data_IF_553189808154
#
_entry.id   IF_553189808154
#
_cell.length_a   1.000
_cell.length_b   1.000
_cell.length_c   1.000
_cell.angle_alpha   90.00
_cell.angle_beta   90.00
_cell.angle_gamma   90.00
#
_symmetry.space_group_name_H-M   'P 1'
#
loop_
_entity.id
_entity.type
_entity.pdbx_description
1 polymer ?
#
# COMPACT_ATOMS: atom_id res chain seq x y z
N UNK A 1 4.70 -19.26 10.43
CA UNK A 1 4.36 -18.53 11.44
C UNK A 1 3.15 -17.19 10.95
N UNK A 2 2.12 -17.72 11.93
CA UNK A 2 1.56 -16.81 11.71
C UNK A 2 1.06 -15.69 12.86
N UNK A 3 2.14 -14.43 12.74
CA UNK A 3 1.82 -13.66 13.85
C UNK A 3 0.69 -12.50 13.75
N UNK A 4 0.21 -11.82 15.53
CA UNK A 4 -0.68 -11.23 15.68
C UNK A 4 0.03 -10.74 16.76
N UNK A 5 -0.13 -9.29 17.40
CA UNK A 5 -0.10 -8.43 18.33
C UNK A 5 -1.16 -7.88 18.18
N UNK A 6 -1.19 -6.63 19.37
CA UNK A 6 -2.02 -5.35 19.49
C UNK A 6 -1.66 -4.75 17.98
N UNK A 7 -1.08 -4.87 17.63
CA UNK A 7 -0.66 -3.85 16.91
C UNK A 7 -0.60 -3.96 14.73
N UNK A 8 -0.41 -5.45 14.64
CA UNK A 8 -0.64 -5.80 13.50
C UNK A 8 -0.65 -7.23 13.37
N UNK A 9 -0.81 -7.73 12.21
CA UNK A 9 -1.22 -9.09 11.53
C UNK A 9 -0.43 -9.25 10.00
N UNK A 10 0.20 -10.31 10.77
CA UNK A 10 0.89 -11.06 9.38
C UNK A 10 1.08 -12.34 9.45
N UNK A 11 1.73 -12.88 8.44
CA UNK A 11 2.26 -14.79 7.88
C UNK A 11 3.45 -14.24 7.06
N UNK A 12 4.35 -15.09 7.77
CA UNK A 12 5.65 -15.37 7.32
C UNK A 12 6.82 -15.21 8.64
N UNK A 13 7.77 -15.07 8.02
CA UNK A 13 8.99 -13.68 9.35
C UNK A 13 8.48 -12.45 9.08
N UNK A 14 8.39 -12.54 10.54
CA UNK A 14 8.28 -10.91 10.69
C UNK A 14 9.59 -10.02 11.07
N UNK A 15 10.38 -10.89 11.08
CA UNK A 15 11.91 -9.92 10.16
C UNK A 15 12.57 -10.00 9.18
N UNK A 16 11.89 -10.40 8.11
CA UNK A 16 12.14 -10.79 6.77
C UNK A 16 12.30 -9.12 6.35
N UNK A 17 13.34 -8.63 5.55
CA UNK A 17 13.49 -7.27 4.69
C UNK A 17 11.99 -7.11 3.89
N UNK A 18 11.47 -6.03 3.59
CA UNK A 18 10.51 -5.81 2.63
C UNK A 18 11.12 -4.06 2.33
N UNK A 19 10.79 -3.97 1.45
CA UNK A 19 10.89 -2.34 0.55
C UNK A 19 8.86 -2.70 0.16
N UNK A 20 8.04 -1.56 0.77
CA UNK A 20 7.24 -0.93 -0.40
C UNK A 20 7.63 0.42 -1.30
N UNK A 21 7.18 0.58 -2.35
CA UNK A 21 7.40 1.37 -2.98
C UNK A 21 5.68 2.00 -3.46
N UNK A 22 6.13 2.92 -4.09
CA UNK A 22 4.56 4.22 -4.18
C UNK A 22 5.15 4.61 -5.74
N UNK A 23 3.71 4.21 -6.68
CA UNK A 23 3.78 5.18 -7.91
C UNK A 23 2.52 5.67 -8.34
N UNK A 24 2.48 6.87 -8.74
CA UNK A 24 1.01 7.28 -9.14
C UNK A 24 0.65 6.66 -10.50
N UNK A 25 -0.61 6.85 -10.15
CA UNK A 25 -1.47 6.03 -11.09
C UNK A 25 -2.30 7.05 -11.85
N UNK A 26 -1.92 7.16 -13.33
CA UNK A 26 -1.79 8.37 -14.75
C UNK A 26 -3.78 8.48 -15.21
N UNK A 27 -4.17 6.66 -14.92
CA UNK A 27 -5.33 6.41 -15.81
C UNK A 27 -6.08 6.24 -14.66
N UNK A 28 -7.35 6.14 -14.75
CA UNK A 28 -8.72 6.43 -13.97
C UNK A 28 -8.76 4.59 -13.74
N UNK A 29 -9.15 3.75 -12.58
CA UNK A 29 -9.42 2.95 -12.79
C UNK A 29 -10.71 1.98 -12.64
N UNK A 30 -11.55 1.18 -12.78
CA UNK A 30 -12.74 0.55 -12.93
C UNK A 30 -12.99 0.09 -11.62
N UNK A 31 -14.27 0.49 -11.49
CA UNK A 31 -14.46 -0.36 -10.12
C UNK A 31 -14.68 -1.68 -10.26
N UNK A 32 -14.02 -3.06 -10.97
CA UNK A 32 -14.58 -4.29 -11.24
C UNK A 32 -13.31 -4.93 -11.43
N UNK A 33 -12.75 -4.11 -11.14
CA UNK A 33 -11.23 -4.68 -11.49
C UNK A 33 -10.80 -5.55 -10.15
N UNK A 34 -9.70 -6.59 -10.57
CA UNK A 34 -9.25 -7.38 -9.64
C UNK A 34 -7.60 -7.32 -9.28
N UNK A 35 -6.88 -7.54 -8.51
CA UNK A 35 -5.42 -7.02 -8.06
C UNK A 35 -4.79 -7.70 -9.31
N UNK A 36 -5.36 -8.76 -10.17
CA UNK A 36 -4.20 -9.35 -11.06
C UNK A 36 -4.56 -8.55 -12.45
N UNK A 37 -4.91 -6.85 -12.11
CA UNK A 37 -4.53 -6.56 -13.56
C UNK A 37 -3.02 -6.01 -13.74
N UNK A 38 -2.71 -5.64 -14.58
CA UNK A 38 -1.61 -5.37 -15.01
C UNK A 38 -1.15 -3.37 -14.47
N UNK A 39 -0.40 -3.44 -13.57
CA UNK A 39 -0.02 -2.21 -13.04
C UNK A 39 0.60 -1.15 -13.62
N UNK A 40 1.28 -1.55 -15.44
CA UNK A 40 2.02 -0.76 -16.43
C UNK A 40 0.81 -0.21 -17.53
N UNK A 41 -0.21 -0.73 -17.25
CA UNK A 41 -1.27 0.08 -17.51
C UNK A 41 -2.04 1.35 -17.52
N UNK A 42 -1.98 1.30 -16.00
CA UNK A 42 -2.31 2.44 -15.21
C UNK A 42 -1.41 3.36 -14.70
N UNK A 43 -0.02 2.64 -14.47
CA UNK A 43 0.83 3.98 -13.72
C UNK A 43 2.06 3.65 -14.09
N UNK A 44 3.46 4.95 -14.45
CA UNK A 44 4.56 4.67 -14.81
C UNK A 44 5.28 3.76 -13.75
N UNK A 45 5.70 2.76 -13.76
CA UNK A 45 6.83 1.57 -12.84
C UNK A 45 8.39 2.17 -12.80
N UNK A 46 8.87 3.26 -13.69
CA UNK A 46 9.92 3.96 -13.93
C UNK A 46 9.46 4.91 -12.70
N UNK A 47 8.59 5.57 -12.42
CA UNK A 47 8.93 6.99 -11.80
C UNK A 47 8.30 6.76 -10.39
N UNK A 48 9.02 6.21 -9.52
CA UNK A 48 8.47 5.75 -8.34
C UNK A 48 8.28 7.26 -7.39
N UNK A 49 7.68 7.52 -6.90
CA UNK A 49 7.09 8.86 -5.60
C UNK A 49 7.84 8.67 -4.05
N UNK A 50 8.21 7.83 -4.05
CA UNK A 50 9.00 6.92 -2.53
C UNK A 50 8.87 5.58 -2.50
N UNK A 51 9.94 5.39 -1.68
CA UNK A 51 9.72 3.74 -1.33
C UNK A 51 10.83 3.80 -0.04
N UNK A 52 10.16 2.67 0.84
CA UNK A 52 10.52 2.51 2.65
C UNK A 52 10.77 1.08 2.35
N UNK A 53 12.36 0.70 2.69
CA UNK A 53 12.61 -0.64 3.42
C UNK A 53 11.90 -0.65 4.58
N UNK A 54 11.42 -2.02 4.86
CA UNK A 54 10.52 -2.39 6.78
C UNK A 54 10.06 -3.77 6.52
N UNK A 55 10.30 -4.21 7.99
CA UNK A 55 9.99 -5.70 8.37
C UNK A 55 8.68 -5.76 9.14
N UNK A 56 7.98 -6.79 9.01
CA UNK A 56 6.62 -6.71 10.00
C UNK A 56 6.85 -6.41 11.22
N UNK A 57 7.80 -6.92 12.22
CA UNK A 57 8.43 -6.36 13.70
C UNK A 57 9.42 -5.47 13.65
N UNK A 58 9.03 -4.11 13.41
CA UNK A 58 10.13 -3.21 14.11
C UNK A 58 10.47 -2.80 14.82
N UNK A 59 12.52 -3.42 14.67
CA UNK A 59 13.11 -3.98 15.94
C UNK A 59 13.41 -2.41 16.11
N UNK A 60 13.72 -1.51 15.53
CA UNK A 60 14.07 0.35 16.15
C UNK A 60 12.89 0.54 16.74
N UNK A 61 11.89 0.21 17.11
CA UNK A 61 11.44 0.90 17.88
C UNK A 61 11.12 -0.17 19.87
N UNK A 62 11.53 0.83 20.58
CA UNK A 62 11.39 -0.06 22.07
C UNK A 62 10.59 -1.07 22.45
N UNK A 63 10.82 -1.46 23.09
CA UNK A 63 8.82 -2.57 23.69
C UNK A 63 8.20 -1.43 24.42
N UNK A 64 9.04 -0.67 25.09
CA UNK A 64 8.01 0.16 26.15
C UNK A 64 7.24 1.16 24.66
N UNK A 65 7.35 1.52 24.10
CA UNK A 65 6.75 2.11 22.92
C UNK A 65 5.87 1.13 22.01
N UNK A 66 6.20 0.32 21.95
CA UNK A 66 5.11 -0.51 21.19
C UNK A 66 4.21 -1.62 21.75
N UNK A 67 4.44 -1.25 22.80
CA UNK A 67 3.18 -2.03 23.90
C UNK A 67 2.77 -0.41 24.27
N UNK A 68 2.83 0.66 24.35
CA UNK A 68 1.71 1.74 24.72
C UNK A 68 0.23 1.40 23.74
N UNK A 69 -0.62 2.38 24.33
CA UNK A 69 -1.53 2.10 23.90
C UNK A 69 -1.95 3.13 22.66
N UNK A 70 -0.88 3.82 22.60
CA UNK A 70 -0.81 5.17 21.54
C UNK A 70 -0.83 4.45 19.77
N UNK A 71 0.10 3.51 20.53
CA UNK A 71 1.40 2.84 19.01
C UNK A 71 0.30 2.10 18.26
N UNK A 72 0.53 2.35 16.97
CA UNK A 72 -0.09 1.68 15.66
C UNK A 72 1.26 1.29 15.01
N UNK A 73 1.50 0.00 14.31
CA UNK A 73 2.34 0.08 13.49
C UNK A 73 2.02 0.36 12.06
N UNK A 74 2.92 1.11 11.54
CA UNK A 74 2.78 1.32 10.59
C UNK A 74 3.99 1.77 9.28
N UNK A 75 3.99 2.28 8.39
CA UNK A 75 5.51 1.72 7.25
C UNK A 75 4.65 3.37 6.99
N UNK A 76 5.75 4.48 6.92
CA UNK A 76 5.77 5.79 6.79
C UNK A 76 6.67 5.98 5.01
N UNK A 77 5.99 6.38 4.25
CA UNK A 77 6.88 6.53 3.13
C UNK A 77 6.40 7.71 2.28
N UNK A 78 8.02 8.33 2.34
CA UNK A 78 8.19 9.68 2.44
C UNK A 78 8.13 10.34 0.67
N UNK A 79 7.34 11.31 0.54
CA UNK A 79 7.01 11.37 -1.44
C UNK A 79 7.55 12.63 -1.80
N UNK A 80 7.98 13.12 -2.93
CA UNK A 80 8.51 14.45 -3.38
C UNK A 80 7.86 15.75 -2.71
N UNK A 81 8.27 16.28 -2.55
CA UNK A 81 7.48 18.23 -2.09
C UNK A 81 6.71 18.45 -2.98
N UNK A 82 6.92 18.49 -4.18
CA UNK A 82 6.06 18.83 -5.81
C UNK A 82 5.14 17.69 -5.84
N UNK A 83 4.90 16.79 -5.20
CA UNK A 83 3.53 16.22 -5.16
C UNK A 83 2.50 16.96 -4.35
N UNK A 84 2.82 17.51 -2.96
CA UNK A 84 2.26 18.07 -1.76
C UNK A 84 2.30 19.65 -2.66
N UNK A 85 3.03 19.90 -2.83
CA UNK A 85 2.94 21.57 -4.03
C UNK A 85 2.08 21.47 -5.01
N UNK A 86 1.73 20.56 -6.12
CA UNK A 86 0.14 20.58 -6.61
C UNK A 86 -0.95 20.67 -5.65
N UNK A 87 -0.92 19.68 -4.40
CA UNK A 87 -2.28 19.68 -4.01
C UNK A 87 -2.60 21.50 -3.73
N UNK A 88 -1.63 22.02 -2.54
CA UNK A 88 -2.06 23.63 -2.62
C UNK A 88 -2.34 23.96 -3.32
N UNK A 89 -1.49 24.30 -4.99
CA UNK A 89 -1.86 24.67 -5.62
C UNK A 89 -2.85 24.67 -6.21
N UNK A 90 -3.43 23.49 -6.43
CA UNK A 90 -5.43 23.11 -6.80
C UNK A 90 -5.88 23.71 -5.77
N UNK A 91 -5.53 23.92 -4.38
CA UNK A 91 -6.28 24.36 -3.37
C UNK A 91 -7.21 26.05 -3.80
N UNK A 92 -6.13 26.41 -4.12
CA UNK A 92 -5.68 27.83 -4.36
C UNK A 92 -6.39 28.05 -5.56
N UNK A 93 -6.25 27.52 -7.01
CA UNK A 93 -6.70 27.92 -8.37
C UNK A 93 -8.35 27.06 -8.42
N UNK A 94 -8.47 25.56 -8.26
CA UNK A 94 -9.51 25.19 -8.57
C UNK A 94 -10.27 24.90 -7.05
N UNK A 95 -10.45 25.33 -5.95
CA UNK A 95 -11.03 24.83 -4.95
C UNK A 95 -12.14 23.88 -5.25
N UNK A 96 -12.60 24.04 -6.15
CA UNK A 96 -14.09 23.13 -6.52
C UNK A 96 -13.81 21.44 -6.86
N UNK A 97 -12.36 21.00 -6.79
CA UNK A 97 -11.77 19.68 -7.49
C UNK A 97 -12.00 18.89 -5.94
N UNK A 98 -12.25 19.83 -4.67
CA UNK A 98 -12.47 18.84 -3.24
C UNK A 98 -13.45 18.75 -3.03
N UNK A 99 -14.84 19.56 -3.77
CA UNK A 99 -16.11 19.04 -3.18
C UNK A 99 -16.66 17.81 -3.07
N UNK A 100 -16.14 17.17 -4.11
CA UNK A 100 -16.67 15.73 -3.57
C UNK A 100 -15.16 14.75 -4.67
N UNK A 101 -15.82 13.48 -4.74
CA UNK A 101 -15.37 12.47 -4.70
C UNK A 101 -14.92 12.24 -6.55
N UNK A 102 -15.53 13.22 -7.28
CA UNK A 102 -15.68 12.80 -8.92
C UNK A 102 -14.74 13.82 -9.08
N UNK A 103 -14.75 15.09 -8.89
CA UNK A 103 -13.78 16.07 -9.28
C UNK A 103 -12.47 15.66 -8.71
N UNK A 104 -12.21 15.02 -7.63
CA UNK A 104 -11.22 15.17 -6.68
C UNK A 104 -10.66 13.70 -7.13
N UNK A 105 -11.11 12.88 -8.37
CA UNK A 105 -10.33 11.50 -8.54
C UNK A 105 -10.08 12.34 -10.28
N UNK A 106 -10.48 12.90 -10.58
CA UNK A 106 -9.83 13.88 -11.60
C UNK A 106 -8.77 14.71 -11.97
N UNK A 107 -8.51 15.00 -10.76
CA UNK A 107 -7.27 15.60 -10.48
C UNK A 107 -6.50 14.88 -10.08
N UNK A 108 -6.81 13.92 -8.76
CA UNK A 108 -6.06 12.68 -8.41
C UNK A 108 -6.45 11.16 -8.37
N UNK A 109 -5.85 10.40 -9.53
CA UNK A 109 -6.68 9.46 -9.94
C UNK A 109 -5.99 8.17 -8.22
N UNK A 110 -5.49 8.15 -7.54
CA UNK A 110 -4.70 7.67 -6.89
C UNK A 110 -3.32 6.86 -7.01
N UNK A 111 -3.08 6.21 -5.75
CA UNK A 111 -1.79 5.51 -5.78
C UNK A 111 -1.39 4.21 -5.67
N UNK A 112 -0.46 3.99 -6.49
CA UNK A 112 -0.47 2.13 -6.74
C UNK A 112 0.88 1.91 -4.93
N UNK A 113 0.70 1.33 -4.38
CA UNK A 113 1.76 1.09 -3.52
C UNK A 113 1.85 -0.68 -3.65
N UNK A 114 3.33 -0.75 -3.87
CA UNK A 114 3.17 -2.50 -4.01
C UNK A 114 4.32 -2.75 -3.35
N UNK A 115 5.06 -4.25 -2.75
CA UNK A 115 6.28 -4.53 -2.50
C UNK A 115 7.29 -4.73 -3.70
N UNK A 116 8.44 -3.82 -4.32
CA UNK A 116 9.61 -4.34 -5.11
C UNK A 116 10.58 -5.23 -4.21
N UNK A 117 10.34 -5.57 -3.40
CA UNK A 117 11.43 -6.61 -2.81
C UNK A 117 11.32 -7.13 -1.65
N UNK A 118 11.35 -8.92 -1.15
CA UNK A 118 11.56 -9.26 -0.35
C UNK A 118 10.15 -10.19 -0.53
N UNK A 119 9.91 -11.08 -0.04
CA UNK A 119 9.13 -11.96 -0.16
C UNK A 119 8.52 -12.95 0.90
N UNK A 120 9.19 -12.73 2.42
CA UNK A 120 9.21 -13.57 3.51
C UNK A 120 7.92 -13.03 4.53
N UNK A 121 7.05 -12.48 3.95
CA UNK A 121 5.70 -12.15 4.21
C UNK A 121 4.65 -11.55 4.23
N UNK A 122 3.67 -11.38 4.91
CA UNK A 122 2.44 -10.89 3.95
C UNK A 122 1.83 -9.85 5.48
N UNK A 123 1.69 -8.93 4.95
CA UNK A 123 0.89 -7.98 6.00
C UNK A 123 -0.58 -7.44 5.80
N UNK A 124 -1.30 -7.28 6.19
CA UNK A 124 -2.81 -7.17 6.45
C UNK A 124 -2.63 -6.16 6.61
N UNK A 125 -3.32 -4.85 5.84
CA UNK A 125 -2.77 -3.09 5.89
C UNK A 125 -4.58 -2.87 6.28
N UNK A 126 -4.61 -2.11 7.13
CA UNK A 126 -6.06 -2.11 7.51
C UNK A 126 -6.01 -0.76 7.11
N UNK A 127 -5.61 0.30 6.67
CA UNK A 127 -5.61 1.44 6.45
C UNK A 127 -4.39 2.44 5.99
N UNK A 128 -4.61 3.25 4.72
CA UNK A 128 -3.73 4.13 4.34
C UNK A 128 -4.15 5.44 4.38
N UNK A 129 -3.33 6.22 4.62
CA UNK A 129 -3.39 8.15 4.82
C UNK A 129 -2.25 8.58 4.15
N UNK A 130 -2.64 9.16 3.08
CA UNK A 130 -1.72 10.82 2.81
C UNK A 130 -1.86 11.63 3.54
N UNK A 131 -0.62 12.24 4.40
CA UNK A 131 -0.32 13.36 4.89
C UNK A 131 0.37 14.29 4.23
N UNK A 132 -0.43 15.44 4.02
CA UNK A 132 0.28 16.46 3.30
C UNK A 132 1.08 17.90 4.44
N UNK A 133 1.88 18.02 4.72
CA UNK A 133 2.27 19.09 5.54
C UNK A 133 2.38 20.72 4.69
N UNK A 134 2.60 21.44 5.70
CA UNK A 134 2.54 22.70 5.20
C UNK A 134 2.36 23.15 6.42
N UNK A 135 3.15 24.54 6.15
CA UNK A 135 3.12 25.68 7.11
C UNK A 135 2.27 27.24 6.67
N UNK A 136 2.00 27.27 7.65
CA UNK A 136 0.91 28.56 7.35
C UNK A 136 1.43 29.95 8.74
N UNK A 137 1.32 31.01 8.02
CA UNK A 137 1.87 32.08 8.43
C UNK A 137 0.49 32.74 9.98
N UNK A 138 0.82 32.61 11.22
CA UNK A 138 -0.50 33.25 12.17
C UNK A 138 0.30 34.55 12.82
N UNK A 139 -0.21 35.57 12.73
CA UNK A 139 -0.12 36.66 13.27
C UNK A 139 -0.78 36.82 14.82
N UNK A 140 0.43 36.58 15.50
CA UNK A 140 0.52 36.89 17.32
C UNK A 140 -0.05 38.49 17.41
N UNK A 141 -0.82 38.64 18.15
CA UNK A 141 -1.11 39.66 18.72
C UNK A 141 -0.30 40.60 19.44
N UNK A 142 0.99 40.50 19.64
CA UNK A 142 2.34 40.77 19.88
C UNK A 142 2.92 41.65 18.36
N UNK A 143 2.35 40.86 16.97
CA UNK A 143 3.12 41.41 15.96
C UNK A 143 4.14 41.02 15.29
N UNK A 144 3.88 39.54 16.09
CA UNK A 144 5.20 38.64 15.67
C UNK A 144 4.43 37.48 14.87
N UNK A 145 4.85 37.40 13.50
CA UNK A 145 4.49 36.58 12.39
C UNK A 145 5.16 35.56 12.97
N UNK A 146 4.38 34.18 13.22
CA UNK A 146 4.60 32.77 13.82
C UNK A 146 4.47 31.96 12.50
N UNK A 147 5.51 30.83 12.20
CA UNK A 147 4.81 29.57 10.94
C UNK A 147 4.37 28.36 11.79
N UNK A 148 3.37 27.98 11.84
CA UNK A 148 2.87 26.86 12.21
C UNK A 148 3.05 25.62 11.53
N UNK A 149 3.64 24.65 11.82
CA UNK A 149 3.15 23.75 10.96
C UNK A 149 2.15 22.46 11.29
N UNK A 150 1.53 22.69 10.28
CA UNK A 150 0.22 21.44 10.37
C UNK A 150 0.23 20.52 9.14
N UNK A 151 -0.88 19.47 8.89
CA UNK A 151 -1.31 18.64 7.64
C UNK A 151 -2.41 18.26 8.18
N UNK A 152 -2.82 18.05 6.22
CA UNK A 152 -4.14 17.41 5.97
C UNK A 152 -3.80 16.28 5.62
N UNK A 153 -4.96 15.50 6.03
CA UNK A 153 -4.80 13.76 5.76
C UNK A 153 -5.87 13.64 4.77
N UNK A 154 -5.41 12.60 3.90
CA UNK A 154 -6.82 12.13 2.78
C UNK A 154 -6.55 10.61 3.35
N UNK A 155 -7.55 10.10 3.62
CA UNK A 155 -8.36 8.89 4.36
C UNK A 155 -8.70 7.84 3.15
N UNK A 156 -8.47 6.67 2.66
CA UNK A 156 -9.32 5.77 2.29
C UNK A 156 -11.00 5.96 1.93
N UNK A 157 -11.56 6.20 1.63
CA UNK A 157 -13.39 6.36 1.90
C UNK A 157 -13.82 4.61 1.71
N UNK A 158 -14.85 4.92 1.83
CA UNK A 158 -15.92 3.65 0.74
C UNK A 158 -16.26 3.80 -0.74
N UNK A 159 -15.79 5.01 -0.62
CA UNK A 159 -15.58 5.87 -2.47
C UNK A 159 -14.57 5.33 -3.03
N UNK A 160 -13.85 5.11 -2.51
CA UNK A 160 -12.34 5.08 -2.98
C UNK A 160 -12.32 3.44 -3.25
N UNK A 161 -11.56 3.39 -4.65
CA UNK A 161 -11.49 1.75 -5.56
C UNK A 161 -10.10 1.28 -4.60
N UNK A 162 -10.50 0.47 -3.81
CA UNK A 162 -9.32 -0.42 -3.95
C UNK A 162 -9.48 -1.83 -4.38
N UNK A 163 -7.77 -2.42 -5.14
CA UNK A 163 -8.09 -3.16 -5.65
C UNK A 163 -7.43 -4.31 -4.26
N UNK A 164 -8.40 -4.54 -3.55
CA UNK A 164 -8.03 -6.00 -2.80
C UNK A 164 -9.00 -7.01 -2.96
N UNK A 165 -9.94 -7.23 -4.29
CA UNK A 165 -9.84 -8.66 -4.53
C UNK A 165 -9.16 -9.17 -5.05
N UNK A 166 -9.36 -10.42 -4.96
CA UNK A 166 -8.91 -11.84 -5.87
C UNK A 166 -9.48 -12.67 -6.22
N UNK A 167 -9.56 -12.90 -7.87
CA UNK A 167 -9.95 -13.50 -8.41
C UNK A 167 -9.41 -15.00 -7.75
N UNK A 168 -9.84 -16.62 -7.79
CA UNK A 168 -9.31 -17.47 -7.91
C UNK A 168 -8.72 -17.96 -9.02
N UNK A 169 -7.24 -18.13 -9.08
CA UNK A 169 -7.15 -19.18 -10.06
C UNK A 169 -7.37 -19.84 -10.43
N UNK A 170 -7.86 -20.49 -12.22
CA UNK A 170 -8.34 -21.72 -12.06
C UNK A 170 -7.20 -22.78 -12.14
N UNK A 171 -7.28 -23.50 -10.54
CA UNK A 171 -7.31 -24.12 -10.57
C UNK A 171 -7.26 -25.64 -11.31
N UNK A 172 -7.82 -26.45 -12.08
CA UNK A 172 -8.54 -27.54 -13.10
C UNK A 172 -7.00 -27.79 -12.91
N UNK A 173 -5.71 -27.07 -13.54
CA UNK A 173 -4.55 -27.76 -13.56
C UNK A 173 -3.98 -28.26 -12.46
N UNK A 174 -4.30 -27.61 -11.13
CA UNK A 174 -3.39 -28.42 -9.97
C UNK A 174 -4.62 -29.90 -10.13
N UNK A 175 -5.56 -29.94 -10.67
CA UNK A 175 -6.45 -31.50 -11.00
C UNK A 175 -5.86 -32.48 -11.56
N UNK A 176 -4.85 -32.37 -12.72
CA UNK A 176 -4.74 -33.31 -13.88
C UNK A 176 -4.01 -34.06 -12.99
N UNK A 177 -4.69 -35.46 -13.60
CA UNK A 177 -4.13 -36.08 -12.85
C UNK A 177 -2.82 -36.92 -13.50
N UNK A 178 -2.14 -36.48 -14.36
CA UNK A 178 -1.11 -37.54 -15.51
C UNK A 178 0.08 -36.65 -14.92
N UNK A 179 0.72 -35.84 -14.90
CA UNK A 179 1.96 -35.32 -14.34
C UNK A 179 2.41 -35.31 -13.08
N UNK A 180 3.72 -36.20 -12.71
CA UNK A 180 4.13 -35.79 -11.70
C UNK A 180 4.60 -34.87 -10.85
N UNK A 181 4.81 -33.94 -11.81
CA UNK A 181 4.94 -32.26 -11.48
C UNK A 181 4.26 -30.78 -12.45
N UNK A 182 3.60 -30.07 -12.17
CA UNK A 182 3.74 -28.81 -12.41
C UNK A 182 4.17 -27.36 -12.04
N UNK A 183 4.44 -26.64 -12.67
CA UNK A 183 4.98 -25.12 -12.42
C UNK A 183 3.44 -24.49 -12.64
N UNK A 184 3.78 -23.80 -11.69
CA UNK A 184 2.24 -22.98 -11.52
C UNK A 184 2.67 -21.03 -11.23
N UNK A 185 2.42 -20.39 -12.24
CA UNK A 185 2.88 -18.78 -11.86
C UNK A 185 1.33 -18.05 -11.65
N UNK A 186 1.35 -17.78 -10.00
CA UNK A 186 0.67 -16.73 -9.13
C UNK A 186 0.85 -15.50 -9.19
N UNK A 187 0.02 -14.51 -9.34
CA UNK A 187 0.31 -13.56 -8.43
C UNK A 187 1.10 -13.59 -6.99
N UNK A 188 0.96 -14.54 -6.30
CA UNK A 188 1.93 -14.42 -5.32
C UNK A 188 3.42 -15.35 -5.69
N UNK A 189 3.59 -15.68 -6.99
CA UNK A 189 4.78 -16.34 -6.96
C UNK A 189 4.55 -17.46 -8.22
N UNK A 190 5.39 -18.42 -8.04
CA UNK A 190 5.56 -20.03 -8.69
C UNK A 190 5.22 -20.96 -7.62
N UNK A 191 4.24 -21.79 -7.58
CA UNK A 191 3.64 -22.56 -7.28
C UNK A 191 4.50 -24.26 -7.84
N UNK A 192 4.49 -24.96 -7.27
CA UNK A 192 5.09 -26.25 -7.65
C UNK A 192 4.27 -27.45 -7.04
N UNK A 193 3.50 -28.03 -7.97
CA UNK A 193 2.19 -29.08 -7.99
C UNK A 193 3.34 -30.37 -7.88
N UNK A 194 3.43 -31.03 -6.67
CA UNK A 194 3.72 -32.71 -6.80
C UNK A 194 2.73 -33.41 -6.60
N UNK A 195 2.93 -34.88 -7.11
CA UNK A 195 1.67 -35.50 -7.18
C UNK A 195 2.40 -36.54 -6.40
N UNK A 196 2.11 -36.63 -5.59
CA UNK A 196 2.79 -38.15 -4.71
C UNK A 196 1.55 -39.47 -5.11
N UNK A 197 2.46 -40.14 -5.82
CA UNK A 197 1.41 -41.58 -5.62
C UNK A 197 0.81 -42.62 -4.26
N UNK A 198 -0.22 -42.23 -4.01
CA UNK A 198 -0.58 -42.67 -2.69
C UNK A 198 -0.53 -44.67 -2.69
N UNK A 199 -0.25 -45.58 -3.42
CA UNK A 199 0.12 -46.58 -4.01
C UNK A 199 1.86 -47.18 -3.42
N UNK A 200 2.64 -46.15 -3.63
CA UNK A 200 4.24 -46.10 -3.63
C UNK A 200 4.42 -45.68 -1.83
N UNK A 201 3.52 -45.49 -1.09
CA UNK A 201 3.85 -44.81 0.26
C UNK A 201 2.91 -46.06 1.71
N UNK A 202 2.44 -47.22 0.98
CA UNK A 202 2.44 -48.04 2.04
C UNK A 202 3.29 -49.02 2.21
#
# INVERSE_FOLDING_TARGET
>A
YNGSNKNGVWVGDSLAPMRAEIFKITSPLQKNFYTNIDPKQYCNMQESMGAQAYTAYNTSISDSLRNSDGYSPHVSIKMPTEFGQKFYDETINNPGTFKNQETFNEFFPGLYVTTTFGSGNILSVASSVLKIYYNYAVKSTAGKDSLITTWEAFSVTKEVIQLSRFKNTDMSQLLQPNDSYAFFKTPAGVCTRIVLPTQEIT
#
